data_IF_422271682518
#
_entry.id   IF_422271682518
#
_cell.length_a   1.000
_cell.length_b   1.000
_cell.length_c   1.000
_cell.angle_alpha   90.00
_cell.angle_beta   90.00
_cell.angle_gamma   90.00
#
_symmetry.space_group_name_H-M   'P 1'
#
loop_
_entity.id
_entity.type
_entity.pdbx_description
1 polymer ?
#
# COMPACT_ATOMS: atom_id res chain seq x y z
N UNK A 1 6.87 5.94 -16.41
CA UNK A 1 6.46 4.70 -15.44
C UNK A 1 7.96 4.48 -15.28
N UNK A 2 7.86 4.21 -13.61
CA UNK A 2 9.51 3.92 -12.75
C UNK A 2 9.16 1.91 -13.43
N UNK A 3 10.17 1.90 -13.64
CA UNK A 3 10.29 0.10 -14.24
C UNK A 3 10.14 -0.66 -13.20
N UNK A 4 10.26 -0.67 -12.02
CA UNK A 4 9.82 -1.31 -10.70
C UNK A 4 9.20 -1.42 -10.71
N UNK A 5 7.79 -0.24 -10.60
CA UNK A 5 6.43 -0.43 -10.80
C UNK A 5 5.99 -1.39 -11.24
N UNK A 6 6.16 -1.83 -12.57
CA UNK A 6 5.84 -2.62 -13.32
C UNK A 6 6.17 -3.95 -13.12
N UNK A 7 7.47 -4.04 -12.55
CA UNK A 7 7.40 -5.50 -12.28
C UNK A 7 6.82 -5.85 -10.90
N UNK A 8 6.80 -5.27 -9.87
CA UNK A 8 6.21 -5.65 -8.84
C UNK A 8 4.31 -5.71 -9.08
N UNK A 9 3.91 -5.21 -10.28
CA UNK A 9 2.48 -5.81 -10.52
C UNK A 9 1.94 -6.42 -11.27
N UNK A 10 3.56 -6.85 -11.49
CA UNK A 10 3.56 -8.39 -12.69
C UNK A 10 3.94 -9.93 -11.46
N UNK A 11 4.46 -9.48 -10.72
CA UNK A 11 4.93 -9.82 -9.65
C UNK A 11 3.48 -10.59 -8.53
N UNK A 12 3.07 -9.23 -8.59
CA UNK A 12 1.59 -9.95 -7.53
C UNK A 12 0.64 -9.57 -8.09
N UNK A 13 0.52 -10.12 -9.82
CA UNK A 13 -0.59 -9.52 -10.31
C UNK A 13 -1.55 -8.68 -9.75
N UNK A 14 -1.42 -7.83 -9.46
CA UNK A 14 -2.27 -7.00 -8.40
C UNK A 14 -2.46 -5.67 -9.11
N UNK A 15 -3.53 -5.57 -9.29
CA UNK A 15 -4.02 -3.48 -10.08
C UNK A 15 -4.76 -3.43 -9.64
N UNK A 16 -4.55 -2.45 -8.54
CA UNK A 16 -5.62 -1.71 -7.58
C UNK A 16 -5.01 -0.01 -8.27
N UNK A 17 -6.19 0.65 -8.61
CA UNK A 17 -5.61 2.21 -9.07
C UNK A 17 -5.31 2.73 -7.81
N UNK A 18 -5.85 2.50 -6.56
CA UNK A 18 -5.70 2.90 -5.20
C UNK A 18 -4.24 2.47 -4.86
N UNK A 19 -3.72 1.86 -5.08
CA UNK A 19 -2.06 0.91 -4.40
C UNK A 19 -1.14 1.80 -5.66
N UNK A 20 -0.04 2.51 -5.03
CA UNK A 20 0.90 3.52 -6.10
C UNK A 20 1.96 1.93 -5.15
N UNK A 21 2.75 1.24 -6.02
CA UNK A 21 3.97 0.69 -5.50
C UNK A 21 5.07 1.32 -5.85
N UNK A 22 5.76 1.64 -4.72
CA UNK A 22 6.86 1.95 -4.73
C UNK A 22 8.54 1.35 -4.50
N UNK A 23 8.33 0.23 -3.83
CA UNK A 23 9.64 -0.55 -3.64
C UNK A 23 9.29 -1.92 -3.31
N UNK A 24 10.09 -3.07 -3.74
CA UNK A 24 9.70 -4.11 -3.18
C UNK A 24 11.42 -4.89 -2.86
N UNK A 25 11.50 -5.82 -2.16
CA UNK A 25 12.86 -6.15 -1.98
C UNK A 25 12.85 -7.49 -0.66
N UNK A 26 13.82 -8.50 -1.01
CA UNK A 26 13.65 -9.00 0.14
C UNK A 26 14.28 -8.49 1.36
N UNK A 27 13.56 -9.42 2.69
CA UNK A 27 13.54 -8.43 3.75
C UNK A 27 13.60 -10.16 5.00
N UNK A 28 13.63 -9.53 6.24
CA UNK A 28 12.84 -10.67 7.63
C UNK A 28 11.28 -10.00 8.02
N UNK A 29 10.46 -10.64 7.88
CA UNK A 29 9.03 -10.24 8.39
C UNK A 29 8.45 -11.64 9.10
N UNK A 30 8.31 -10.77 10.88
CA UNK A 30 8.30 -12.22 12.29
C UNK A 30 9.75 -13.67 12.00
N UNK A 31 10.65 -13.10 11.59
CA UNK A 31 11.59 -14.25 11.63
C UNK A 31 11.76 -14.99 10.47
N UNK A 32 10.85 -14.75 9.67
CA UNK A 32 11.08 -15.45 8.15
C UNK A 32 11.57 -14.54 6.88
N UNK A 33 12.25 -15.15 5.80
CA UNK A 33 12.53 -13.77 4.64
C UNK A 33 11.37 -14.31 3.78
N UNK A 34 11.81 -13.19 3.21
CA UNK A 34 10.23 -12.93 2.76
C UNK A 34 10.52 -11.63 1.74
N UNK A 35 9.80 -11.81 0.38
CA UNK A 35 9.76 -10.58 -0.89
C UNK A 35 8.88 -9.40 0.01
N UNK A 36 9.34 -8.17 0.78
CA UNK A 36 8.50 -7.04 0.90
C UNK A 36 8.00 -6.27 -0.04
N UNK A 37 6.87 -6.02 -0.74
CA UNK A 37 6.25 -4.83 -1.35
C UNK A 37 6.01 -3.48 -0.65
N UNK A 38 6.42 -2.38 -0.85
CA UNK A 38 5.54 -1.34 -0.76
C UNK A 38 4.75 -0.14 -1.36
N UNK A 39 3.87 -0.61 -0.77
CA UNK A 39 2.68 -0.06 -1.55
C UNK A 39 2.17 1.60 -0.74
N UNK A 40 1.99 2.96 -1.57
CA UNK A 40 0.82 3.91 -0.87
C UNK A 40 -0.38 3.27 -1.60
N UNK A 41 -1.18 3.89 -0.50
CA UNK A 41 -2.47 3.84 -0.81
C UNK A 41 -3.02 5.49 -0.76
N UNK A 42 -3.25 6.11 -1.60
CA UNK A 42 -3.05 7.75 -1.88
C UNK A 42 -4.63 7.70 -1.84
N UNK A 43 -5.49 9.07 -1.09
CA UNK A 43 -6.58 8.98 -0.92
C UNK A 43 -7.03 10.45 -1.38
N UNK A 44 -7.01 10.58 -2.75
CA UNK A 44 -7.35 11.96 -3.11
C UNK A 44 -8.47 12.24 -2.90
N UNK A 45 -9.41 11.99 -2.54
CA UNK A 45 -10.76 12.27 -1.64
C UNK A 45 -10.89 11.59 -0.63
N UNK A 46 -12.22 12.53 0.14
CA UNK A 46 -12.58 11.46 1.14
C UNK A 46 -13.58 10.76 1.20
N UNK A 47 -13.66 9.35 1.70
CA UNK A 47 -14.41 8.32 1.55
C UNK A 47 -15.30 8.15 1.17
N UNK A 48 -15.88 9.12 2.14
CA UNK A 48 -17.32 9.19 3.14
C UNK A 48 -17.97 10.54 2.38
N UNK A 49 -17.01 11.49 2.12
CA UNK A 49 -17.80 13.02 1.86
C UNK A 49 -17.70 13.11 0.10
N UNK A 50 -16.39 12.50 -0.08
CA UNK A 50 -16.12 12.95 -1.45
C UNK A 50 -15.49 14.05 -1.93
N UNK A 51 -15.20 15.25 -0.56
CA UNK A 51 -14.36 16.16 -0.61
C UNK A 51 -13.41 15.94 -1.09
N UNK A 52 -12.70 16.85 -1.80
CA UNK A 52 -11.27 16.76 -2.14
C UNK A 52 -10.34 18.08 -1.10
N UNK A 53 -11.44 18.76 -0.57
CA UNK A 53 -10.49 19.89 0.30
C UNK A 53 -10.88 19.73 1.50
N UNK A 54 -10.01 20.29 2.55
CA UNK A 54 -9.75 20.08 3.78
C UNK A 54 -9.26 18.80 4.56
N UNK A 55 -8.19 18.05 4.15
CA UNK A 55 -7.60 17.10 4.60
C UNK A 55 -7.00 17.80 5.83
N UNK A 56 -6.52 16.92 7.06
CA UNK A 56 -5.58 16.84 7.66
C UNK A 56 -5.08 15.93 8.02
N UNK A 57 -3.34 15.88 7.89
CA UNK A 57 -2.65 14.72 7.74
C UNK A 57 -1.89 14.30 9.15
N UNK A 58 -2.28 13.36 9.38
CA UNK A 58 -1.94 12.60 10.79
C UNK A 58 -1.02 11.09 10.11
N UNK A 59 0.01 11.45 9.57
CA UNK A 59 1.05 10.29 9.09
C UNK A 59 0.54 9.23 8.41
N UNK A 60 1.31 8.18 8.70
CA UNK A 60 0.87 6.67 7.94
C UNK A 60 0.30 6.09 9.03
N UNK A 61 -0.62 5.48 8.59
CA UNK A 61 -1.09 3.95 8.91
C UNK A 61 -0.61 2.83 8.33
N UNK A 62 -0.35 1.73 8.43
CA UNK A 62 0.68 0.72 8.04
C UNK A 62 -0.34 -0.75 7.95
N UNK A 63 -0.47 -1.66 7.36
CA UNK A 63 -0.91 -2.73 7.21
C UNK A 63 0.00 -3.60 6.54
N UNK A 64 -0.11 -4.65 6.68
CA UNK A 64 0.99 -5.60 6.19
C UNK A 64 0.06 -6.82 6.06
N UNK A 65 0.20 -7.54 4.66
CA UNK A 65 -0.84 -8.36 3.83
C UNK A 65 -0.21 -9.20 3.65
N UNK A 66 -0.10 -10.37 3.89
CA UNK A 66 -0.09 -11.69 3.55
C UNK A 66 -0.29 -11.90 2.26
N UNK A 67 0.50 -12.06 0.81
CA UNK A 67 0.30 -12.16 0.07
C UNK A 67 0.63 -13.84 -0.44
N UNK A 68 -1.10 -14.83 -1.06
CA UNK A 68 -0.41 -15.48 -1.60
C UNK A 68 -0.12 -15.86 -2.82
N UNK A 69 1.22 -16.03 -2.82
CA UNK A 69 2.37 -16.50 -4.20
C UNK A 69 2.15 -17.85 -4.76
N UNK A 70 2.18 -18.21 -5.59
CA UNK A 70 2.14 -19.94 -6.40
C UNK A 70 3.71 -20.27 -6.22
N UNK A 71 4.66 -19.38 -5.53
CA UNK A 71 5.88 -19.65 -4.79
C UNK A 71 5.83 -19.81 -3.41
N UNK A 72 5.97 -20.96 -2.55
CA UNK A 72 6.26 -21.18 -1.04
C UNK A 72 7.15 -20.57 -0.89
N UNK A 73 7.99 -20.71 -1.82
CA UNK A 73 9.69 -20.83 -1.09
C UNK A 73 9.89 -19.23 -0.68
N UNK A 74 9.19 -18.27 -1.34
CA UNK A 74 9.54 -16.61 -1.45
C UNK A 74 8.22 -16.41 -0.84
N UNK A 75 7.36 -16.43 0.43
CA UNK A 75 6.60 -15.70 0.66
C UNK A 75 6.11 -14.08 0.18
N UNK A 76 5.69 -13.40 -0.27
CA UNK A 76 5.80 -12.22 -0.35
C UNK A 76 4.26 -11.45 0.74
N UNK A 77 4.82 -9.96 1.23
CA UNK A 77 4.05 -9.32 2.10
C UNK A 77 3.94 -7.82 1.27
N UNK A 78 2.75 -7.73 1.18
CA UNK A 78 2.12 -6.46 0.81
C UNK A 78 2.23 -5.42 2.24
N UNK A 79 3.16 -4.48 2.36
CA UNK A 79 3.02 -3.17 2.95
C UNK A 79 1.98 -2.15 2.73
N UNK A 80 1.31 -2.09 3.06
CA UNK A 80 0.40 -1.31 2.14
C UNK A 80 1.07 0.02 3.64
N UNK A 81 0.97 1.45 3.02
CA UNK A 81 1.05 2.70 4.27
C UNK A 81 -0.14 3.59 3.12
N UNK A 82 -1.32 3.57 4.00
CA UNK A 82 -2.17 4.13 4.14
C UNK A 82 -2.21 5.85 4.74
N UNK A 83 -2.76 7.16 3.85
CA UNK A 83 -2.61 8.06 5.30
C UNK A 83 -3.93 8.14 5.59
N UNK A 84 -2.94 8.73 7.22
CA UNK A 84 -4.13 8.79 7.87
C UNK A 84 -4.85 10.07 7.63
N UNK A 85 -5.85 10.66 6.91
CA UNK A 85 -6.39 11.52 6.93
C UNK A 85 -7.74 11.30 7.36
N UNK A 86 -7.68 12.54 8.18
CA UNK A 86 -8.88 13.31 8.65
C UNK A 86 -9.62 14.09 7.94
N UNK A 87 -10.80 14.12 7.69
CA UNK A 87 -11.80 15.43 7.00
C UNK A 87 -12.45 15.85 7.66
N UNK A 88 -12.14 17.13 8.08
CA UNK A 88 -13.15 18.27 8.49
C UNK A 88 -14.57 18.68 8.38
N UNK A 89 -14.92 18.30 6.89
CA UNK A 89 -16.15 18.09 6.91
C UNK A 89 -16.89 17.01 7.12
N UNK A 90 -16.24 16.17 7.73
CA UNK A 90 -16.62 14.79 8.08
C UNK A 90 -17.27 15.19 9.46
N UNK A 91 -16.62 16.01 9.98
CA UNK A 91 -16.49 16.24 11.67
C UNK A 91 -17.28 17.69 12.08
N UNK A 92 -18.51 17.36 11.65
CA UNK A 92 -20.18 17.88 11.90
C UNK A 92 -20.12 17.34 13.42
#
# INVERSE_FOLDING_TARGET
MNPTANYIENLLNVKDPCLNFVDCSQTTYKGRKVIMCTAIAELDTCPNCKSADDYIYNGFKVVHIPYISADESNPVIIKVKKHGIFCKNCEL
#
